data_IF_734720383596
#
_entry.id   IF_734720383596
#
_cell.length_a   1.000
_cell.length_b   1.000
_cell.length_c   1.000
_cell.angle_alpha   90.00
_cell.angle_beta   90.00
_cell.angle_gamma   90.00
#
_symmetry.space_group_name_H-M   'P 1'
#
loop_
_entity.id
_entity.type
_entity.pdbx_description
1 polymer ?
#
# COMPACT_ATOMS: atom_id res chain seq x y z
N UNK A 1 20.15 -5.31 10.36
CA UNK A 1 19.20 -6.18 8.84
C UNK A 1 20.17 -6.04 7.61
N UNK A 2 20.56 -6.66 6.82
CA UNK A 2 20.85 -6.18 5.61
C UNK A 2 19.86 -5.53 4.98
N UNK A 3 19.85 -5.04 3.87
CA UNK A 3 18.92 -4.54 2.92
C UNK A 3 19.06 -5.28 2.09
N UNK A 4 17.30 -5.33 1.52
CA UNK A 4 16.63 -5.96 0.56
C UNK A 4 17.27 -4.50 -0.65
N UNK A 5 17.33 -5.86 -1.45
CA UNK A 5 18.24 -4.71 -2.74
C UNK A 5 16.83 -4.77 -3.63
N UNK A 6 16.20 -5.23 -3.74
CA UNK A 6 14.93 -4.64 -3.87
C UNK A 6 13.95 -3.55 -3.73
N UNK A 7 14.19 -3.35 -2.09
CA UNK A 7 13.89 -1.84 -1.77
C UNK A 7 15.23 -0.56 -1.73
N UNK A 8 16.23 -1.10 -2.76
CA UNK A 8 17.32 0.18 -2.82
C UNK A 8 16.74 1.28 -3.64
N UNK A 9 15.85 0.98 -4.98
CA UNK A 9 15.45 1.94 -5.41
C UNK A 9 15.26 3.54 -4.52
N UNK A 10 15.76 4.24 -4.91
CA UNK A 10 15.32 6.06 -4.54
C UNK A 10 15.41 5.72 -2.95
N UNK A 11 16.23 5.17 -2.70
CA UNK A 11 16.69 5.06 -1.35
C UNK A 11 15.46 4.64 -0.37
N UNK A 12 14.77 3.70 -0.83
CA UNK A 12 13.20 3.44 -0.47
C UNK A 12 13.78 3.02 0.76
N UNK A 13 14.41 1.46 1.31
CA UNK A 13 14.64 1.37 2.24
C UNK A 13 15.35 2.18 3.44
N UNK A 14 15.59 3.54 3.17
CA UNK A 14 16.31 4.38 4.12
C UNK A 14 14.90 5.37 4.28
N UNK A 15 13.70 5.34 3.80
CA UNK A 15 12.93 6.66 4.06
C UNK A 15 11.85 6.11 4.37
N UNK A 16 11.49 4.32 4.28
CA UNK A 16 9.86 3.81 4.58
C UNK A 16 9.91 3.37 6.15
N UNK A 17 8.94 3.78 6.70
CA UNK A 17 8.46 3.06 7.85
C UNK A 17 8.84 1.47 7.80
N UNK A 18 8.21 1.04 6.69
CA UNK A 18 7.98 -0.83 6.79
C UNK A 18 9.69 -1.37 6.27
N UNK A 19 10.10 -0.79 5.66
CA UNK A 19 11.39 -1.64 5.38
C UNK A 19 12.41 -0.75 5.95
N UNK A 20 12.63 1.05 6.69
CA UNK A 20 13.83 1.12 6.98
C UNK A 20 14.09 0.72 8.02
N UNK A 21 15.53 0.81 8.59
CA UNK A 21 16.25 0.44 9.43
C UNK A 21 15.99 0.93 10.64
N UNK A 22 15.97 0.85 11.84
CA UNK A 22 15.83 1.26 13.24
C UNK A 22 17.38 2.84 13.25
N UNK A 23 16.77 3.76 13.58
CA UNK A 23 17.52 5.05 13.45
C UNK A 23 16.50 6.13 13.94
N UNK A 24 17.10 7.63 13.83
CA UNK A 24 16.47 8.60 14.45
C UNK A 24 15.66 8.86 13.91
N UNK A 25 15.36 8.95 12.27
CA UNK A 25 14.41 9.03 11.07
C UNK A 25 13.28 7.94 11.64
N UNK A 26 13.50 6.84 11.39
CA UNK A 26 12.86 5.97 11.81
C UNK A 26 12.00 5.93 12.45
N UNK A 27 12.53 6.43 13.68
CA UNK A 27 11.95 6.52 14.96
C UNK A 27 10.69 8.15 15.01
N UNK A 28 11.71 8.63 14.46
CA UNK A 28 10.48 9.84 14.16
C UNK A 28 9.23 9.69 13.05
N UNK A 29 9.55 8.98 11.94
CA UNK A 29 8.52 8.62 11.44
C UNK A 29 7.47 7.78 12.14
N UNK A 30 7.76 6.95 13.11
CA UNK A 30 6.88 6.42 14.01
C UNK A 30 6.30 6.51 14.82
N UNK A 31 7.10 8.03 15.58
CA UNK A 31 6.94 8.30 16.46
C UNK A 31 5.25 9.17 15.68
N UNK A 32 5.44 10.13 14.93
CA UNK A 32 4.40 10.78 14.20
C UNK A 32 2.92 10.09 13.75
N UNK A 33 3.33 8.78 13.39
CA UNK A 33 2.37 7.16 13.15
C UNK A 33 1.60 7.22 14.27
N UNK A 34 2.47 7.27 15.78
CA UNK A 34 1.38 6.52 16.59
C UNK A 34 0.79 7.90 17.12
N UNK A 35 1.58 9.28 17.59
CA UNK A 35 1.04 10.37 18.06
C UNK A 35 0.21 11.17 16.75
N UNK A 36 0.29 11.06 15.93
CA UNK A 36 -1.07 11.52 15.29
C UNK A 36 -1.91 11.03 14.38
N UNK A 37 -1.25 9.90 13.59
CA UNK A 37 -2.04 9.35 12.67
C UNK A 37 -2.84 7.76 13.26
N UNK A 38 -2.61 6.94 14.04
CA UNK A 38 -2.67 6.16 14.80
C UNK A 38 -3.14 6.17 16.01
N UNK A 39 -3.91 7.30 16.74
CA UNK A 39 -4.42 7.92 18.44
C UNK A 39 -5.89 7.04 18.22
N UNK A 40 -6.18 6.72 19.38
CA UNK A 40 -7.31 6.03 19.12
C UNK A 40 -8.58 6.86 19.24
N UNK A 41 -8.44 8.45 19.08
CA UNK A 41 -9.19 9.38 19.09
C UNK A 41 -9.16 9.41 17.45
N UNK A 42 -8.26 9.22 16.65
CA UNK A 42 -8.35 9.10 15.09
C UNK A 42 -8.92 7.95 14.77
N UNK A 43 -8.57 6.71 15.09
CA UNK A 43 -8.96 5.72 14.71
C UNK A 43 -10.63 5.62 15.05
N UNK A 44 -11.07 6.42 16.00
CA UNK A 44 -12.44 6.60 16.29
C UNK A 44 -13.45 7.07 15.36
N UNK A 45 -12.78 8.81 15.01
CA UNK A 45 -13.12 9.31 14.03
C UNK A 45 -13.32 8.81 12.70
N UNK A 46 -12.31 7.79 12.40
CA UNK A 46 -12.30 7.10 10.75
C UNK A 46 -13.38 5.84 10.98
N UNK A 47 -13.64 5.61 12.11
CA UNK A 47 -14.41 4.43 12.52
C UNK A 47 -15.72 3.85 11.12
N UNK A 48 -16.30 5.19 10.87
CA UNK A 48 -17.96 4.92 10.22
C UNK A 48 -17.60 4.46 8.59
N UNK A 49 -15.91 5.17 8.22
CA UNK A 49 -15.88 4.66 6.69
C UNK A 49 -15.30 3.39 6.93
N UNK A 50 -14.93 2.74 7.90
CA UNK A 50 -14.45 1.19 7.98
C UNK A 50 -15.69 0.50 7.86
N UNK A 51 -16.90 0.75 9.11
CA UNK A 51 -17.70 -0.12 9.06
C UNK A 51 -18.71 0.19 7.84
N UNK A 52 -18.39 1.23 6.96
CA UNK A 52 -19.27 1.05 5.48
C UNK A 52 -18.63 0.26 4.65
N UNK A 53 -16.86 0.28 4.44
CA UNK A 53 -16.40 -0.48 3.76
C UNK A 53 -16.51 -1.87 4.36
N UNK A 54 -17.04 -2.38 5.65
CA UNK A 54 -17.43 -3.92 6.12
C UNK A 54 -18.59 -3.72 5.75
N UNK A 55 -19.94 -2.97 5.59
CA UNK A 55 -21.49 -3.04 5.12
C UNK A 55 -21.51 -3.76 3.27
N UNK A 56 -20.36 -2.45 2.80
CA UNK A 56 -20.10 -2.60 1.23
C UNK A 56 -19.94 -4.46 0.90
N UNK A 57 -18.63 -4.99 1.74
CA UNK A 57 -18.44 -6.40 1.68
C UNK A 57 -19.32 -7.02 1.28
N UNK A 58 -20.29 -7.09 3.04
CA UNK A 58 -21.02 -7.79 3.18
C UNK A 58 -22.27 -8.14 3.00
N UNK A 59 -22.69 -6.64 1.94
CA UNK A 59 -23.52 -6.97 1.11
C UNK A 59 -23.35 -7.70 -0.62
N UNK A 60 -21.67 -7.78 -0.88
CA UNK A 60 -21.62 -8.07 -1.95
C UNK A 60 -21.30 -9.60 -1.67
N UNK A 61 -21.16 -10.28 -0.41
CA UNK A 61 -21.07 -11.59 -0.31
C UNK A 61 -22.43 -12.06 -0.09
N UNK A 62 -23.31 -11.38 0.62
CA UNK A 62 -24.96 -11.58 0.54
C UNK A 62 -25.43 -11.76 -1.28
N UNK A 63 -25.17 -10.90 -1.84
CA UNK A 63 -25.65 -11.05 -3.41
C UNK A 63 -24.85 -12.52 -3.88
N UNK A 64 -23.52 -12.76 -3.43
CA UNK A 64 -23.04 -13.97 -3.94
C UNK A 64 -23.80 -14.90 -3.83
N UNK A 65 -23.90 -15.10 -2.47
CA UNK A 65 -24.51 -16.08 -2.06
C UNK A 65 -26.26 -16.47 -2.31
N UNK A 66 -27.07 -15.27 -2.96
CA UNK A 66 -27.97 -15.31 -3.18
C UNK A 66 -28.38 -16.15 -4.20
N UNK A 67 -27.09 -15.59 -5.71
CA UNK A 67 -26.74 -16.08 -7.10
C UNK A 67 -25.91 -17.55 -6.97
N UNK A 68 -25.63 -18.35 -5.73
CA UNK A 68 -25.04 -19.46 -5.52
C UNK A 68 -23.59 -19.41 -5.95
N UNK A 69 -23.05 -18.12 -5.98
CA UNK A 69 -22.35 -17.97 -6.60
C UNK A 69 -20.79 -18.20 -5.22
N UNK A 70 -19.35 -18.96 -5.45
CA UNK A 70 -18.23 -18.88 -4.93
C UNK A 70 -17.99 -17.89 -4.76
N UNK A 71 -17.62 -17.46 -3.44
CA UNK A 71 -16.42 -15.86 -2.70
C UNK A 71 -15.24 -16.33 -2.43
N UNK A 72 -14.53 -15.62 -3.53
CA UNK A 72 -12.77 -15.12 -3.25
C UNK A 72 -12.93 -14.32 -1.89
N UNK A 73 -12.37 -15.07 -0.56
CA UNK A 73 -12.12 -14.40 1.00
C UNK A 73 -10.96 -13.55 0.40
N UNK A 74 -10.12 -14.47 0.30
CA UNK A 74 -9.23 -13.48 -0.36
C UNK A 74 -8.62 -12.18 -0.92
N UNK A 75 -9.64 -12.57 -2.08
CA UNK A 75 -9.80 -11.20 -2.84
C UNK A 75 -10.62 -10.15 -2.52
N UNK A 76 -11.66 -10.52 -1.97
CA UNK A 76 -12.30 -9.28 -1.39
C UNK A 76 -12.05 -9.06 0.03
N UNK A 77 -11.05 -9.56 0.85
CA UNK A 77 -10.65 -8.87 2.14
C UNK A 77 -9.70 -7.70 1.56
N UNK A 78 -8.92 -8.68 0.86
CA UNK A 78 -7.80 -7.41 0.12
C UNK A 78 -8.34 -6.30 -0.42
N UNK A 79 -9.77 -6.32 -1.07
CA UNK A 79 -9.90 -5.57 -2.14
C UNK A 79 -10.72 -4.37 -0.99
N UNK A 80 -11.48 -4.97 0.04
CA UNK A 80 -11.99 -3.96 1.09
C UNK A 80 -10.67 -3.33 2.08
N UNK A 81 -10.24 -4.02 1.92
CA UNK A 81 -8.73 -3.10 3.10
C UNK A 81 -8.32 -1.86 2.17
N UNK A 82 -7.88 -2.71 0.93
CA UNK A 82 -7.06 -1.54 0.04
C UNK A 82 -7.73 -0.53 -0.08
N UNK A 83 -9.36 -0.91 -0.03
CA UNK A 83 -10.58 0.48 -0.42
C UNK A 83 -10.63 1.56 0.98
N UNK A 84 -10.49 0.74 2.04
CA UNK A 84 -10.59 1.19 3.78
C UNK A 84 -9.22 2.40 3.72
N UNK A 85 -8.60 1.75 3.24
CA UNK A 85 -6.62 2.81 3.38
C UNK A 85 -6.91 3.71 2.37
N UNK A 86 -7.66 3.66 1.13
CA UNK A 86 -6.93 4.99 0.33
C UNK A 86 -8.40 5.87 0.25
N UNK A 87 -9.60 5.33 0.98
CA UNK A 87 -10.44 6.24 1.47
C UNK A 87 -9.73 7.25 2.50
N UNK A 88 -8.88 6.73 3.70
CA UNK A 88 -8.56 7.19 4.89
C UNK A 88 -7.40 8.00 4.27
N UNK A 89 -6.63 7.42 3.90
CA UNK A 89 -5.62 8.55 2.89
C UNK A 89 -5.97 9.22 2.50
N UNK A 90 -6.95 9.10 1.14
CA UNK A 90 -6.95 10.70 0.01
C UNK A 90 -8.13 11.22 0.54
N UNK A 91 -9.32 10.77 1.26
CA UNK A 91 -10.64 11.84 1.84
C UNK A 91 -11.36 11.63 0.82
N UNK A 92 -11.20 10.80 -0.70
CA UNK A 92 -12.10 10.88 -1.71
C UNK A 92 -13.76 10.26 -1.52
N UNK A 93 -14.70 10.42 -1.94
CA UNK A 93 -16.04 9.89 -1.80
C UNK A 93 -16.26 8.83 -2.60
N UNK A 94 -15.74 7.39 -2.71
CA UNK A 94 -15.79 6.03 -3.30
C UNK A 94 -17.29 6.31 -3.72
N UNK A 95 -18.14 7.16 -3.83
CA UNK A 95 -19.27 6.70 -4.75
C UNK A 95 -18.54 6.26 -5.95
N UNK A 96 -17.66 6.16 -6.54
CA UNK A 96 -17.18 5.30 -7.61
C UNK A 96 -16.30 4.06 -6.51
N UNK A 97 -16.75 3.08 -6.78
CA UNK A 97 -15.32 1.39 -6.75
C UNK A 97 -14.52 2.19 -8.50
N UNK A 98 -14.40 2.97 -8.91
CA UNK A 98 -13.99 3.44 -10.24
C UNK A 98 -13.16 4.30 -10.49
N UNK A 99 -12.64 4.95 -9.09
CA UNK A 99 -11.52 6.30 -9.96
C UNK A 99 -10.40 5.57 -10.59
N UNK A 100 -9.87 6.22 -11.72
CA UNK A 100 -8.76 5.25 -12.00
C UNK A 100 -7.88 5.42 -11.00
N UNK A 101 -7.33 6.80 -10.29
CA UNK A 101 -6.02 6.65 -9.33
C UNK A 101 -6.24 5.58 -8.19
N UNK A 102 -7.29 4.82 -7.89
CA UNK A 102 -8.09 4.27 -6.69
C UNK A 102 -7.52 2.73 -7.45
N UNK A 103 -7.73 2.83 -8.26
CA UNK A 103 -7.87 1.18 -9.18
C UNK A 103 -5.85 1.28 -9.60
N UNK A 104 -5.42 2.29 -10.10
CA UNK A 104 -3.71 2.49 -9.84
C UNK A 104 -3.25 2.35 -8.81
N UNK A 105 -3.34 2.92 -7.46
CA UNK A 105 -2.97 2.54 -6.26
C UNK A 105 -2.95 1.09 -5.81
N UNK A 106 -4.04 0.68 -6.02
CA UNK A 106 -4.18 -0.86 -6.02
C UNK A 106 -3.01 -1.96 -6.78
N UNK A 107 -3.20 -1.57 -7.76
CA UNK A 107 -2.43 -2.54 -8.70
C UNK A 107 -0.94 -2.38 -8.52
N UNK A 108 -0.48 -0.71 -8.07
CA UNK A 108 1.43 -0.07 -8.03
C UNK A 108 1.13 -1.36 -6.64
N UNK A 109 0.03 -0.93 -5.35
CA UNK A 109 0.77 -1.76 -4.22
C UNK A 109 1.14 -3.25 -4.07
N UNK A 110 -0.21 -3.84 -4.75
CA UNK A 110 -0.05 -5.47 -5.36
C UNK A 110 1.43 -5.48 -5.76
N UNK A 111 1.65 -5.37 -6.97
CA UNK A 111 2.67 -5.30 -7.38
C UNK A 111 4.09 -4.86 -6.63
N UNK A 112 3.87 -4.07 -6.03
CA UNK A 112 5.12 -3.74 -4.81
C UNK A 112 5.11 -4.69 -4.31
N UNK A 113 3.90 -5.25 -3.39
CA UNK A 113 3.92 -6.07 -2.65
C UNK A 113 4.56 -7.02 -3.18
N UNK A 114 4.36 -8.02 -4.54
CA UNK A 114 4.62 -9.19 -4.51
C UNK A 114 6.32 -8.85 -4.92
N UNK A 115 6.92 -8.06 -5.64
CA UNK A 115 7.86 -7.49 -5.93
C UNK A 115 8.80 -7.87 -4.37
N UNK A 116 8.64 -7.09 -3.52
CA UNK A 116 9.06 -6.86 -1.64
C UNK A 116 8.81 -8.45 -0.82
N UNK A 117 8.17 -8.76 -2.10
CA UNK A 117 7.38 -10.31 -1.07
C UNK A 117 8.42 -11.68 -1.46
N UNK A 118 9.22 -10.75 -3.02
CA UNK A 118 9.62 -12.51 -3.49
C UNK A 118 10.79 -12.50 -3.27
N UNK A 119 11.13 -13.80 -3.08
CA UNK A 119 13.28 -14.22 -3.01
C UNK A 119 14.03 -13.93 -4.01
N UNK A 120 14.86 -12.66 -3.52
CA UNK A 120 15.62 -12.36 -4.64
C UNK A 120 17.38 -12.92 -3.91
N UNK A 121 17.58 -14.38 -4.96
CA UNK A 121 19.07 -14.09 -5.09
C UNK A 121 20.21 -13.46 -4.90
N UNK A 122 19.93 -11.70 -5.27
CA UNK A 122 20.81 -10.77 -5.18
C UNK A 122 21.11 -10.46 -3.37
N UNK A 123 19.57 -10.61 -2.43
CA UNK A 123 19.87 -10.89 -1.10
C UNK A 123 20.60 -11.57 -0.47
N UNK A 124 21.09 -13.20 -0.92
CA UNK A 124 22.00 -13.65 -0.51
C UNK A 124 22.94 -13.65 -1.52
N UNK A 125 23.55 -13.27 -2.20
CA UNK A 125 24.35 -13.31 -3.29
C UNK A 125 25.11 -12.01 -3.44
N UNK A 126 25.44 -11.20 -2.33
CA UNK A 126 25.63 -9.50 -2.80
C UNK A 126 26.62 -9.49 -3.82
N UNK A 127 27.29 -9.84 -4.34
CA UNK A 127 28.37 -10.04 -5.96
C UNK A 127 27.55 -10.34 -7.25
N UNK A 128 26.27 -10.37 -6.99
CA UNK A 128 25.20 -10.78 -8.07
C UNK A 128 24.32 -9.44 -8.28
N UNK A 129 24.20 -8.34 -7.04
CA UNK A 129 23.30 -7.27 -7.29
C UNK A 129 23.22 -6.64 -7.82
N UNK A 130 24.85 -6.38 -9.17
CA UNK A 130 24.97 -5.29 -10.29
C UNK A 130 23.95 -5.93 -11.76
N UNK A 131 24.07 -7.08 -11.79
CA UNK A 131 23.27 -8.04 -12.58
C UNK A 131 21.89 -8.02 -12.37
N UNK A 132 21.31 -7.68 -11.40
CA UNK A 132 19.69 -7.74 -10.82
C UNK A 132 19.15 -9.07 -11.73
N UNK A 133 19.33 -10.56 -11.57
CA UNK A 133 19.09 -11.45 -12.31
C UNK A 133 17.86 -12.16 -12.40
N UNK A 134 17.11 -11.95 -11.58
CA UNK A 134 15.89 -11.45 -11.52
C UNK A 134 14.67 -10.53 -11.87
N UNK A 135 15.52 -9.66 -11.83
CA UNK A 135 14.74 -8.13 -12.26
C UNK A 135 13.78 -7.91 -11.57
N UNK A 136 14.09 -7.97 -9.92
CA UNK A 136 12.92 -7.83 -9.33
C UNK A 136 13.50 -6.77 -8.73
N UNK A 137 14.74 -5.74 -8.53
CA UNK A 137 15.09 -4.46 -8.46
C UNK A 137 14.53 -3.49 -9.21
N UNK A 138 14.60 -4.12 -10.52
CA UNK A 138 14.14 -2.47 -11.65
C UNK A 138 12.77 -3.07 -11.50
N UNK A 139 11.80 -3.89 -11.40
CA UNK A 139 10.26 -3.87 -11.23
C UNK A 139 10.25 -2.97 -10.13
N UNK A 140 10.80 -3.25 -8.94
CA UNK A 140 10.56 -2.11 -7.64
C UNK A 140 10.50 -1.16 -7.87
N UNK A 141 12.05 -0.83 -9.07
CA UNK A 141 12.22 0.64 -9.05
C UNK A 141 10.67 1.32 -10.39
N UNK A 142 10.58 0.82 -11.28
CA UNK A 142 8.90 1.23 -12.30
C UNK A 142 8.55 1.29 -11.28
N UNK A 143 7.60 0.33 -10.68
CA UNK A 143 6.37 0.55 -9.52
C UNK A 143 6.68 1.77 -8.47
N UNK A 144 7.65 1.67 -7.99
CA UNK A 144 8.06 2.89 -6.60
C UNK A 144 7.69 4.26 -7.29
N UNK A 145 8.46 4.18 -8.49
CA UNK A 145 8.35 5.70 -9.40
C UNK A 145 7.52 6.00 -9.82
N UNK A 146 6.18 4.94 -10.51
CA UNK A 146 4.59 5.55 -10.43
C UNK A 146 3.81 5.88 -9.45
N UNK A 147 4.46 5.07 -8.19
CA UNK A 147 3.99 5.15 -7.04
C UNK A 147 3.89 6.61 -6.19
N UNK A 148 5.19 6.46 -6.50
CA UNK A 148 5.78 8.31 -5.85
C UNK A 148 5.28 9.74 -6.49
N UNK A 149 4.64 9.04 -8.35
CA UNK A 149 4.08 10.11 -9.10
C UNK A 149 3.21 10.49 -8.74
N UNK A 150 2.07 9.36 -8.44
CA UNK A 150 0.31 8.78 -7.89
C UNK A 150 -0.05 9.71 -6.83
N UNK A 151 1.13 9.70 -5.07
CA UNK A 151 0.94 10.70 -4.50
C UNK A 151 1.11 11.95 -4.02
N UNK A 152 2.14 12.50 -5.20
CA UNK A 152 2.69 12.92 -5.64
C UNK A 152 1.30 14.52 -6.15
N UNK A 153 0.65 13.83 -7.06
CA UNK A 153 0.10 14.46 -7.55
C UNK A 153 -1.40 14.56 -7.08
N UNK A 154 -1.70 13.71 -5.57
CA UNK A 154 -2.58 13.80 -4.74
C UNK A 154 -2.48 14.86 -3.84
N UNK A 155 -0.86 15.30 -3.76
CA UNK A 155 -0.49 16.07 -2.69
C UNK A 155 -0.47 17.08 -3.07
N UNK A 156 -0.24 17.82 -4.67
CA UNK A 156 -0.44 18.93 -5.25
C UNK A 156 -1.53 19.14 -5.40
N UNK A 157 -2.96 18.08 -5.31
CA UNK A 157 -4.33 18.81 -5.76
C UNK A 157 -4.41 18.67 -4.70
N UNK A 158 -4.38 18.36 -3.13
CA UNK A 158 -4.47 18.56 -1.95
C UNK A 158 -4.39 20.34 -1.43
N UNK A 159 -2.74 20.67 -1.24
CA UNK A 159 -2.07 21.64 -1.23
C UNK A 159 -2.89 23.27 -2.50
N UNK A 160 -3.77 22.71 -3.34
CA UNK A 160 -4.20 24.13 -4.25
C UNK A 160 -5.38 24.31 -3.85
N UNK A 161 -6.26 23.62 -2.77
CA UNK A 161 -7.32 23.57 -2.55
C UNK A 161 -7.22 24.71 -1.03
#
# INVERSE_FOLDING_TARGET
RSVMDAASPFDHSKWSLGLGQNGPRWREMRRICNNELFTPRRLDSLRGLREQKVQELLRHVREACQGGQAVNVGECSMTTTLNSISNTLFSQDTMGLGSESVTEFRALFLDLSIALGSPNISDFFPLLKFMDPQGIRRRTEVCLKRFYELLDEIIEKRNTL
#
